data_IF_980055487360
#
_entry.id   IF_980055487360
#
_cell.length_a   1.000
_cell.length_b   1.000
_cell.length_c   1.000
_cell.angle_alpha   90.00
_cell.angle_beta   90.00
_cell.angle_gamma   90.00
#
_symmetry.space_group_name_H-M   'P 1'
#
loop_
_entity.id
_entity.type
_entity.pdbx_description
1 polymer ?
#
# COMPACT_ATOMS: atom_id res chain seq x y z
N UNK A 1 -7.21 -13.28 2.69
CA UNK A 1 -7.51 -14.30 1.42
C UNK A 1 -6.92 -15.06 0.55
N UNK A 2 -5.53 -15.06 0.98
CA UNK A 2 -4.00 -15.36 0.65
C UNK A 2 -4.50 -16.99 -0.13
N UNK A 3 -4.10 -16.83 -0.91
CA UNK A 3 -4.25 -18.17 -2.20
C UNK A 3 -5.44 -18.60 -2.82
N UNK A 4 -6.52 -17.54 -2.35
CA UNK A 4 -7.76 -17.63 -3.28
C UNK A 4 -7.43 -17.18 -4.93
N UNK A 5 -8.06 -17.81 -5.77
CA UNK A 5 -7.42 -17.34 -7.43
C UNK A 5 -9.07 -17.30 -7.90
N UNK A 6 -10.09 -16.98 -6.91
CA UNK A 6 -11.38 -16.43 -7.58
C UNK A 6 -12.04 -16.03 -6.37
N UNK A 7 -13.44 -15.10 -6.71
CA UNK A 7 -14.25 -14.38 -5.76
C UNK A 7 -14.72 -15.16 -4.97
N UNK A 8 -15.40 -16.50 -5.30
CA UNK A 8 -15.92 -16.69 -4.42
C UNK A 8 -14.97 -17.86 -3.36
N UNK A 9 -14.49 -18.05 -3.83
CA UNK A 9 -12.78 -19.04 -2.88
C UNK A 9 -12.67 -18.05 -1.53
N UNK A 10 -12.47 -16.41 -2.14
CA UNK A 10 -12.04 -15.37 -1.62
C UNK A 10 -13.27 -15.09 -0.33
N UNK A 11 -14.22 -14.67 -0.69
CA UNK A 11 -15.81 -15.10 -0.09
C UNK A 11 -15.15 -16.27 1.08
N UNK A 12 -15.91 -17.30 0.75
CA UNK A 12 -15.67 -18.31 1.63
C UNK A 12 -14.40 -18.59 2.56
N UNK A 13 -13.21 -18.03 1.96
CA UNK A 13 -11.90 -17.86 3.06
C UNK A 13 -12.57 -16.82 4.31
N UNK A 14 -12.65 -15.65 3.72
CA UNK A 14 -12.92 -14.55 4.62
C UNK A 14 -13.75 -15.03 5.96
N UNK A 15 -15.04 -16.04 5.57
CA UNK A 15 -15.98 -16.40 6.32
C UNK A 15 -15.67 -17.17 7.46
N UNK A 16 -15.15 -18.04 7.11
CA UNK A 16 -14.31 -19.01 7.68
C UNK A 16 -13.01 -18.22 8.98
N UNK A 17 -12.37 -17.09 7.84
CA UNK A 17 -11.63 -16.49 8.94
C UNK A 17 -12.06 -15.92 10.43
N UNK A 18 -13.53 -15.26 10.25
CA UNK A 18 -14.01 -14.41 10.77
C UNK A 18 -15.02 -15.62 11.50
N UNK A 19 -15.11 -16.68 11.39
CA UNK A 19 -15.62 -17.95 12.42
C UNK A 19 -14.12 -18.13 13.27
N UNK A 20 -13.28 -18.59 12.90
CA UNK A 20 -12.10 -18.69 13.56
C UNK A 20 -11.11 -17.41 14.62
N UNK A 21 -11.71 -16.56 14.00
CA UNK A 21 -11.31 -15.25 15.26
C UNK A 21 -12.42 -15.29 16.28
N UNK A 22 -13.69 -15.26 15.97
CA UNK A 22 -14.84 -15.53 17.57
C UNK A 22 -14.48 -16.96 17.87
N UNK A 23 -13.83 -17.68 17.66
CA UNK A 23 -13.67 -19.09 18.39
C UNK A 23 -12.08 -18.39 19.20
N UNK A 24 -11.61 -17.35 19.07
CA UNK A 24 -9.97 -17.15 19.22
C UNK A 24 -10.36 -16.01 19.98
N UNK A 25 -11.67 -15.76 20.91
CA UNK A 25 -12.09 -14.50 21.56
C UNK A 25 -12.31 -12.94 20.68
N UNK A 26 -12.00 -12.86 19.49
CA UNK A 26 -11.94 -11.78 18.56
C UNK A 26 -13.36 -11.75 17.67
N UNK A 27 -14.20 -11.30 18.27
CA UNK A 27 -16.05 -11.49 18.56
C UNK A 27 -15.93 -10.01 17.26
N UNK A 28 -15.54 -9.24 17.50
CA UNK A 28 -15.68 -7.78 16.89
C UNK A 28 -14.45 -7.89 15.84
N UNK A 29 -13.96 -8.27 15.23
CA UNK A 29 -12.74 -8.56 14.29
C UNK A 29 -13.38 -8.55 12.72
N UNK A 30 -13.89 -7.58 12.33
CA UNK A 30 -14.43 -7.44 10.82
C UNK A 30 -13.28 -7.19 10.01
N UNK A 31 -12.02 -7.14 10.00
CA UNK A 31 -10.95 -6.76 9.12
C UNK A 31 -11.07 -7.96 7.97
N UNK A 32 -10.53 -8.22 7.25
CA UNK A 32 -10.28 -9.03 5.90
C UNK A 32 -9.25 -8.26 4.61
N UNK A 33 -8.15 -8.34 4.88
CA UNK A 33 -7.22 -8.39 3.68
C UNK A 33 -7.62 -9.59 2.15
N UNK A 34 -8.42 -8.77 1.38
CA UNK A 34 -8.75 -9.30 0.21
C UNK A 34 -7.71 -9.68 -0.85
N UNK A 35 -7.63 -10.93 -1.21
CA UNK A 35 -6.74 -11.39 -2.37
C UNK A 35 -7.54 -12.16 -3.39
N UNK A 36 -7.65 -11.76 -4.41
CA UNK A 36 -7.50 -12.39 -5.32
C UNK A 36 -6.70 -12.38 -6.72
N UNK A 37 -5.96 -13.96 -6.50
CA UNK A 37 -4.84 -14.13 -7.05
C UNK A 37 -4.79 -15.56 -8.29
N UNK A 38 -5.76 -14.93 -9.48
CA UNK A 38 -5.41 -16.53 -9.82
C UNK A 38 -4.06 -16.76 -10.35
N UNK A 39 -3.44 -16.36 -11.32
CA UNK A 39 -2.05 -16.41 -11.56
C UNK A 39 -0.90 -16.60 -10.21
N UNK A 40 -0.35 -17.68 -10.42
CA UNK A 40 0.69 -18.03 -8.89
C UNK A 40 1.97 -17.50 -9.46
N UNK A 41 2.45 -17.51 -10.44
CA UNK A 41 3.71 -17.12 -10.80
C UNK A 41 3.93 -15.81 -10.92
N UNK A 42 2.84 -14.45 -11.27
CA UNK A 42 3.48 -13.34 -11.01
C UNK A 42 3.20 -12.79 -10.03
N UNK A 43 1.69 -13.38 -9.22
CA UNK A 43 1.24 -13.01 -7.84
C UNK A 43 0.50 -11.64 -8.24
N UNK A 44 -0.30 -12.01 -9.50
CA UNK A 44 -1.00 -10.30 -9.93
C UNK A 44 -2.09 -10.12 -9.46
N UNK A 45 -3.01 -9.89 -8.73
CA UNK A 45 -4.57 -9.69 -8.35
C UNK A 45 -5.47 -9.16 -9.67
N UNK A 46 -6.47 -10.46 -9.45
CA UNK A 46 -7.78 -10.19 -10.47
C UNK A 46 -8.68 -8.43 -10.15
N UNK A 47 -8.48 -7.84 -10.72
CA UNK A 47 -9.42 -6.48 -10.28
C UNK A 47 -11.16 -6.50 -10.85
N UNK A 48 -10.83 -7.98 -11.28
CA UNK A 48 -12.95 -8.47 -11.63
C UNK A 48 -13.28 -8.74 -10.19
N UNK A 49 -12.67 -10.00 -9.90
CA UNK A 49 -12.77 -10.79 -9.06
C UNK A 49 -12.53 -10.29 -7.81
N UNK A 50 -11.56 -9.41 -7.51
CA UNK A 50 -11.38 -8.67 -6.38
C UNK A 50 -12.85 -7.63 -6.03
N UNK A 51 -13.10 -7.07 -7.04
CA UNK A 51 -14.29 -5.88 -7.08
C UNK A 51 -15.82 -6.71 -6.38
N UNK A 52 -15.54 -7.96 -6.96
CA UNK A 52 -17.38 -8.66 -6.76
C UNK A 52 -16.71 -9.07 -5.93
N UNK A 53 -15.89 -9.55 -5.27
CA UNK A 53 -15.61 -10.51 -3.73
C UNK A 53 -15.96 -8.80 -2.77
N UNK A 54 -15.36 -8.12 -2.75
CA UNK A 54 -14.99 -7.01 -1.94
C UNK A 54 -16.64 -6.66 -1.94
N UNK A 55 -17.03 -6.02 -2.64
CA UNK A 55 -18.71 -5.71 -3.01
C UNK A 55 -19.52 -6.95 -2.27
N UNK A 56 -19.46 -7.97 -1.95
CA UNK A 56 -20.32 -9.02 -1.40
C UNK A 56 -19.47 -8.97 -0.05
N UNK A 57 -18.38 -8.99 0.48
CA UNK A 57 -17.81 -9.04 1.74
C UNK A 57 -18.20 -7.34 2.55
N UNK A 58 -18.16 -6.42 1.83
CA UNK A 58 -19.32 -5.04 2.33
C UNK A 58 -20.40 -5.18 2.98
N UNK A 59 -21.30 -5.66 1.65
CA UNK A 59 -22.47 -5.82 2.37
C UNK A 59 -22.98 -7.14 3.56
N UNK A 60 -21.82 -7.96 3.86
CA UNK A 60 -21.81 -8.91 4.95
C UNK A 60 -21.10 -8.42 6.34
N UNK A 61 -20.83 -7.16 6.37
CA UNK A 61 -20.21 -6.17 7.28
C UNK A 61 -18.91 -6.72 7.76
N UNK A 62 -17.62 -7.21 6.81
CA UNK A 62 -16.68 -6.94 6.31
C UNK A 62 -16.24 -5.54 6.58
N UNK A 63 -15.07 -5.26 6.72
CA UNK A 63 -13.99 -4.09 6.94
C UNK A 63 -12.96 -4.68 5.81
N UNK A 64 -13.10 -4.03 4.55
CA UNK A 64 -12.49 -4.91 3.70
C UNK A 64 -11.04 -3.79 3.08
N UNK A 65 -9.95 -4.63 3.66
CA UNK A 65 -8.73 -4.30 3.02
C UNK A 65 -8.02 -4.93 1.62
N UNK A 66 -8.52 -4.33 0.23
CA UNK A 66 -8.21 -5.12 -0.98
C UNK A 66 -7.06 -4.66 -1.74
N UNK A 67 -6.37 -5.82 -1.50
CA UNK A 67 -4.95 -6.05 -3.00
C UNK A 67 -4.85 -5.68 -4.07
N UNK A 68 -4.58 -4.32 -4.76
CA UNK A 68 -4.83 -4.61 -6.25
C UNK A 68 -3.70 -4.20 -7.06
N UNK A 69 -3.94 -4.07 -8.23
CA UNK A 69 -3.10 -3.15 -8.97
C UNK A 69 -3.04 -1.86 -8.28
N UNK A 70 -1.99 -0.93 -8.96
CA UNK A 70 -2.16 -0.09 -9.38
C UNK A 70 -3.37 1.12 -10.34
N UNK A 71 -4.69 0.56 -10.33
CA UNK A 71 -5.30 1.23 -10.83
C UNK A 71 -6.30 2.01 -10.15
N UNK A 72 -5.91 3.67 -10.70
CA UNK A 72 -6.48 4.73 -9.58
C UNK A 72 -8.45 4.51 -9.99
N UNK A 73 -8.90 3.66 -11.24
CA UNK A 73 -10.30 3.84 -11.20
C UNK A 73 -10.86 2.15 -10.72
N UNK A 74 -10.21 1.16 -10.33
CA UNK A 74 -10.33 0.09 -9.76
C UNK A 74 -10.34 0.97 -8.49
N UNK A 75 -9.68 1.49 -8.05
CA UNK A 75 -9.21 1.81 -6.32
C UNK A 75 -10.80 3.23 -6.16
N UNK A 76 -11.07 3.97 -7.00
CA UNK A 76 -12.19 4.46 -6.99
C UNK A 76 -13.50 3.64 -6.61
N UNK A 77 -13.69 2.65 -7.92
CA UNK A 77 -14.64 1.20 -7.61
C UNK A 77 -14.40 0.54 -6.36
N UNK A 78 -13.54 0.11 -5.80
CA UNK A 78 -13.39 0.13 -4.28
C UNK A 78 -13.82 0.85 -3.13
N UNK A 79 -13.76 1.83 -3.33
CA UNK A 79 -13.97 3.03 -2.56
C UNK A 79 -15.72 3.05 -2.49
N UNK A 80 -15.76 3.11 -3.77
CA UNK A 80 -18.04 3.83 -4.48
C UNK A 80 -17.85 2.35 -3.18
N UNK A 81 -17.43 0.63 -3.10
CA UNK A 81 -18.21 -0.38 -2.94
C UNK A 81 -18.41 -0.54 -1.25
N UNK A 82 -17.73 0.68 -0.41
CA UNK A 82 -17.34 0.52 0.64
C UNK A 82 -16.16 -0.07 1.16
N UNK A 83 -15.08 -0.32 0.65
CA UNK A 83 -13.75 -0.77 1.28
C UNK A 83 -13.50 0.38 2.06
N UNK A 84 -12.26 -0.39 3.32
CA UNK A 84 -12.25 0.10 4.16
C UNK A 84 -10.19 1.33 3.69
N UNK A 85 -9.86 0.24 2.93
CA UNK A 85 -8.64 0.97 2.55
C UNK A 85 -8.92 1.07 1.00
N UNK A 86 -7.55 1.63 0.18
CA UNK A 86 -7.45 0.71 -0.87
C UNK A 86 -5.56 0.48 -0.99
N UNK A 87 -5.49 -0.93 -1.42
CA UNK A 87 -3.95 -1.21 -1.26
C UNK A 87 -3.28 -1.37 -2.61
N UNK A 88 -2.86 -0.84 -3.08
CA UNK A 88 -2.06 -0.80 -4.45
C UNK A 88 -1.10 -1.34 -4.44
N UNK A 89 -0.43 -2.92 -5.10
CA UNK A 89 1.07 -3.26 -5.36
C UNK A 89 2.02 -1.73 -5.59
N UNK A 90 3.53 -1.89 -5.05
CA UNK A 90 3.81 -0.92 -5.73
C UNK A 90 4.86 -1.93 -6.93
N UNK A 91 5.02 -3.10 -6.32
CA UNK A 91 5.40 -4.53 -7.69
C UNK A 91 4.74 -5.36 -6.96
N UNK A 92 5.11 -6.61 -8.18
CA UNK A 92 5.04 -7.95 -7.67
C UNK A 92 5.21 -8.55 -6.15
N UNK A 93 4.23 -9.25 -5.60
CA UNK A 93 4.74 -9.52 -3.79
C UNK A 93 5.95 -10.14 -3.79
N UNK A 94 6.93 -10.49 -3.44
CA UNK A 94 8.10 -10.75 -3.06
C UNK A 94 9.41 -10.13 -4.63
N UNK A 95 8.89 -9.24 -5.12
CA UNK A 95 9.59 -8.74 -6.25
C UNK A 95 11.24 -8.02 -6.26
N UNK A 96 10.74 -7.06 -5.08
CA UNK A 96 11.68 -6.24 -4.83
C UNK A 96 12.22 -4.92 -5.50
N UNK A 97 11.12 -4.80 -6.85
CA UNK A 97 11.54 -3.98 -7.14
C UNK A 97 10.67 -2.40 -7.49
N UNK A 98 10.85 -2.20 -5.72
CA UNK A 98 10.06 -1.14 -5.35
C UNK A 98 8.52 -0.60 -6.35
N UNK A 99 8.66 0.90 -6.40
CA UNK A 99 7.41 1.46 -6.92
C UNK A 99 7.10 1.43 -8.44
N UNK A 100 7.11 0.80 -9.40
CA UNK A 100 7.37 0.34 -10.52
C UNK A 100 6.41 1.62 -11.00
N UNK A 101 5.16 1.76 -10.45
CA UNK A 101 3.83 2.14 -10.84
C UNK A 101 3.56 3.02 -10.10
N UNK A 102 4.80 4.37 -9.40
CA UNK A 102 4.85 5.69 -8.62
C UNK A 102 3.62 6.46 -9.48
N UNK A 103 3.40 6.57 -10.29
CA UNK A 103 2.34 7.51 -11.23
C UNK A 103 1.41 7.15 -11.07
N UNK A 104 0.65 6.03 -11.09
CA UNK A 104 -0.39 5.77 -10.73
C UNK A 104 -0.94 5.82 -9.34
N UNK A 105 0.29 5.15 -8.26
CA UNK A 105 -0.10 5.42 -6.98
C UNK A 105 -0.10 6.70 -6.55
N UNK A 106 0.33 7.44 -6.93
CA UNK A 106 0.18 9.22 -6.65
C UNK A 106 -0.99 9.39 -7.32
N UNK A 107 -1.87 9.22 -8.42
CA UNK A 107 -3.08 9.53 -8.83
C UNK A 107 -4.40 9.02 -7.82
N UNK A 108 -3.95 7.62 -7.11
CA UNK A 108 -4.45 6.94 -6.25
C UNK A 108 -4.61 7.74 -4.92
N UNK A 109 -3.42 8.08 -4.29
CA UNK A 109 -3.58 9.22 -3.14
C UNK A 109 -4.05 10.58 -3.04
N UNK A 110 -3.91 10.75 -4.06
CA UNK A 110 -4.58 12.40 -4.60
C UNK A 110 -5.97 12.25 -4.61
N UNK A 111 -6.57 11.21 -5.32
CA UNK A 111 -8.31 11.27 -5.34
C UNK A 111 -8.83 10.32 -4.36
N UNK A 112 -7.91 9.26 -3.49
CA UNK A 112 -8.70 8.39 -2.46
C UNK A 112 -9.49 9.46 -1.43
N UNK A 113 -10.66 8.85 -0.93
CA UNK A 113 -11.12 9.18 0.27
C UNK A 113 -11.17 8.08 1.84
N UNK A 114 -10.38 7.55 1.29
CA UNK A 114 -9.93 6.30 2.51
C UNK A 114 -8.48 6.11 2.74
N UNK A 115 -7.99 5.45 3.47
CA UNK A 115 -6.64 5.22 3.85
C UNK A 115 -6.10 4.80 2.36
N UNK A 116 -5.06 5.53 2.04
CA UNK A 116 -3.83 4.55 0.61
C UNK A 116 -2.86 3.65 1.37
N UNK A 117 -2.98 2.50 1.64
CA UNK A 117 -1.45 1.51 1.66
C UNK A 117 -0.83 0.82 0.99
N UNK A 118 0.19 1.34 0.46
CA UNK A 118 0.96 0.84 -0.47
C UNK A 118 1.79 -0.84 -0.16
N UNK A 119 1.03 -1.62 -1.15
CA UNK A 119 1.41 -2.81 -0.27
C UNK A 119 2.66 -3.85 -1.71
N UNK A 120 3.44 -4.58 -1.21
CA UNK A 120 4.22 -5.50 -1.84
C UNK A 120 5.10 -4.62 -2.59
N UNK A 121 6.12 -5.51 -3.09
CA UNK A 121 7.22 -5.02 -4.01
C UNK A 121 8.27 -4.00 -2.89
N UNK A 122 8.28 -3.80 -2.16
CA UNK A 122 8.91 -2.85 -1.67
C UNK A 122 10.52 -3.87 -0.85
N UNK A 123 11.72 -3.03 -1.31
CA UNK A 123 12.60 -3.86 -0.95
C UNK A 123 13.74 -3.48 -0.30
N UNK A 124 13.76 -1.92 0.09
CA UNK A 124 14.92 -1.50 0.66
C UNK A 124 13.86 0.17 1.66
N UNK A 125 14.69 0.28 2.31
CA UNK A 125 13.54 1.13 3.40
C UNK A 125 13.38 2.83 2.67
N UNK A 126 14.27 3.41 2.12
CA UNK A 126 13.83 4.25 1.27
C UNK A 126 12.70 4.19 -0.11
N UNK A 127 12.40 3.48 -0.50
CA UNK A 127 10.91 2.78 -1.33
C UNK A 127 9.98 3.12 -0.25
N UNK A 128 10.12 3.04 1.37
CA UNK A 128 8.65 2.58 1.65
C UNK A 128 8.67 4.22 2.41
N UNK A 129 9.88 5.35 2.63
CA UNK A 129 10.15 6.41 2.79
C UNK A 129 9.17 7.27 1.60
N UNK A 130 9.94 6.62 0.08
CA UNK A 130 9.16 7.57 -1.21
C UNK A 130 7.59 6.97 -1.06
N UNK A 131 7.05 6.18 -0.47
CA UNK A 131 5.82 5.77 -0.78
C UNK A 131 4.82 6.36 0.26
N UNK A 132 5.65 6.60 1.55
CA UNK A 132 5.10 7.63 2.42
C UNK A 132 4.91 9.74 2.10
N UNK A 133 6.66 9.90 1.52
CA UNK A 133 6.83 11.16 0.41
C UNK A 133 5.55 11.36 -0.84
N UNK A 134 4.91 10.51 -0.80
CA UNK A 134 4.09 10.64 -1.88
C UNK A 134 2.15 10.78 -1.57
N UNK A 135 2.38 10.54 -0.10
CA UNK A 135 1.37 10.56 0.41
C UNK A 135 0.50 9.37 0.87
N UNK A 136 0.99 8.58 0.83
CA UNK A 136 0.53 7.46 1.09
C UNK A 136 0.33 7.40 2.90
N UNK A 137 -0.49 6.49 2.83
CA UNK A 137 -1.31 6.61 5.04
C UNK A 137 -0.05 5.80 5.82
N UNK A 138 -0.13 4.41 5.11
CA UNK A 138 1.22 3.23 5.31
C UNK A 138 2.00 2.44 3.87
N UNK A 139 2.39 1.72 4.70
CA UNK A 139 3.34 0.45 3.83
C UNK A 139 3.02 -0.75 4.37
N UNK A 140 2.69 -1.73 3.32
CA UNK A 140 3.00 -3.30 4.22
C UNK A 140 4.49 -4.11 3.53
N UNK A 141 5.26 -4.18 4.43
CA UNK A 141 6.44 -4.91 4.10
C UNK A 141 6.64 -6.25 4.91
N UNK A 142 6.95 -7.34 4.25
CA UNK A 142 7.02 -8.83 4.79
C UNK A 142 8.52 -9.17 4.36
N UNK A 143 8.65 -9.36 2.59
CA UNK A 143 9.51 -10.31 2.09
C UNK A 143 10.79 -9.22 2.55
N UNK A 144 11.08 -8.03 2.07
CA UNK A 144 12.32 -7.27 2.87
C UNK A 144 13.06 -7.61 4.03
N UNK A 145 11.97 -7.43 4.87
CA UNK A 145 12.26 -7.80 6.27
C UNK A 145 12.74 -9.15 6.38
N UNK A 146 12.11 -10.27 6.03
CA UNK A 146 11.86 -11.47 6.71
C UNK A 146 13.34 -12.25 5.52
N UNK A 147 13.43 -12.08 4.36
CA UNK A 147 14.85 -12.45 3.73
C UNK A 147 15.58 -11.70 3.88
N UNK A 148 16.04 -10.30 5.38
CA UNK A 148 17.27 -9.91 4.86
C UNK A 148 18.23 -10.20 5.87
N UNK A 149 19.12 -10.09 5.20
CA UNK A 149 20.67 -10.63 6.45
C UNK A 149 20.75 -10.43 7.74
N UNK A 150 19.92 -9.46 7.97
CA UNK A 150 19.22 -9.03 9.48
C UNK A 150 18.07 -8.13 9.61
N UNK A 151 17.61 -9.10 10.01
CA UNK A 151 15.39 -9.07 9.84
C UNK A 151 15.82 -8.07 10.91
N UNK A 152 16.34 -8.15 12.10
CA UNK A 152 15.98 -7.31 13.58
C UNK A 152 16.37 -5.93 12.71
N UNK A 153 17.75 -5.48 12.31
CA UNK A 153 18.08 -4.23 11.76
C UNK A 153 17.20 -4.06 10.60
N UNK A 154 16.68 -4.63 9.47
CA UNK A 154 15.85 -4.03 8.44
C UNK A 154 14.61 -3.66 9.36
N UNK A 155 13.69 -4.35 9.72
CA UNK A 155 12.39 -3.75 10.20
C UNK A 155 12.65 -2.32 11.06
N UNK A 156 13.70 -2.28 11.83
CA UNK A 156 13.95 -0.93 12.14
C UNK A 156 14.36 -0.45 11.18
N UNK A 157 14.76 0.08 10.25
CA UNK A 157 15.24 0.73 9.09
C UNK A 157 14.13 1.17 9.09
N UNK A 158 13.03 0.12 8.33
CA UNK A 158 12.02 0.15 7.79
C UNK A 158 10.85 1.45 8.58
N UNK A 159 10.73 0.87 9.94
CA UNK A 159 10.27 1.95 10.78
C UNK A 159 10.61 3.21 10.69
N UNK A 160 12.00 3.79 10.87
CA UNK A 160 12.19 4.71 10.51
C UNK A 160 12.05 5.58 9.44
N UNK A 161 12.04 4.56 8.33
CA UNK A 161 11.57 5.19 6.82
C UNK A 161 10.78 5.54 7.10
N UNK A 162 9.39 5.16 7.18
CA UNK A 162 8.48 5.25 7.54
C UNK A 162 7.95 6.75 7.73
N UNK A 163 8.62 6.89 9.68
CA UNK A 163 8.33 8.47 9.66
C UNK A 163 8.78 9.08 9.03
N UNK A 164 9.92 9.03 8.71
CA UNK A 164 10.57 10.17 7.89
C UNK A 164 9.96 10.62 6.93
N UNK A 165 9.61 9.56 5.94
CA UNK A 165 8.68 9.83 4.80
C UNK A 165 7.80 10.75 5.67
N UNK A 166 6.52 10.25 5.85
CA UNK A 166 5.52 11.05 6.60
C UNK A 166 6.02 12.07 7.13
N UNK A 167 7.09 12.03 7.83
CA UNK A 167 7.62 13.99 8.35
C UNK A 167 8.09 14.60 6.84
N UNK A 168 8.32 14.35 6.58
CA UNK A 168 8.76 15.51 5.01
C UNK A 168 7.61 15.53 3.78
N UNK A 169 6.95 14.65 4.34
CA UNK A 169 5.12 14.67 3.07
C UNK A 169 4.65 16.08 4.20
N UNK A 170 4.42 15.63 5.35
CA UNK A 170 3.70 17.20 6.36
C UNK A 170 4.50 18.07 6.37
N UNK A 171 6.22 18.32 6.29
CA UNK A 171 6.74 19.29 5.90
C UNK A 171 6.55 19.78 5.04
N UNK A 172 5.94 19.49 3.80
CA UNK A 172 6.10 19.96 2.39
C UNK A 172 7.61 19.76 1.48
N UNK A 173 7.63 19.30 0.54
CA UNK A 173 8.83 19.53 -0.43
C UNK A 173 9.02 21.15 -0.92
N UNK A 174 10.64 20.78 -1.17
CA UNK A 174 11.08 21.83 -2.16
C UNK A 174 10.41 21.59 -3.71
N UNK A 175 9.80 22.61 -3.82
CA UNK A 175 9.49 22.31 -5.49
C UNK A 175 10.20 22.70 -6.43
N UNK A 176 10.05 21.33 -7.24
CA UNK A 176 11.30 21.38 -8.58
C UNK A 176 11.09 22.52 -9.27
N UNK A 177 12.37 22.84 -9.70
CA UNK A 177 12.27 24.05 -10.46
C UNK A 177 13.83 23.47 -11.39
N UNK A 178 13.07 24.41 -13.32
CA UNK A 178 14.07 23.87 -14.27
C UNK A 178 15.07 24.51 -14.18
N UNK A 179 15.47 25.34 -13.35
CA UNK A 179 16.77 26.55 -13.08
C UNK A 179 17.16 26.31 -11.58
N UNK A 180 18.71 26.26 -11.41
CA UNK A 180 19.54 26.61 -9.73
C UNK A 180 18.72 27.99 -9.32
N UNK A 181 18.42 27.96 -7.64
CA UNK A 181 18.36 29.07 -7.13
C UNK A 181 19.52 29.05 -6.43
N UNK A 182 19.95 30.41 -5.64
CA UNK A 182 21.03 29.87 -4.81
C UNK A 182 20.74 30.05 -3.79
N UNK A 183 21.03 29.54 -2.73
CA UNK A 183 20.41 29.49 -1.21
C UNK A 183 21.30 30.22 -0.34
N UNK A 184 22.47 30.81 -0.56
CA UNK A 184 23.49 31.89 -0.07
C UNK A 184 22.87 33.21 -0.16
N UNK A 185 22.80 34.25 0.56
CA UNK A 185 22.24 34.99 0.50
C UNK A 185 23.69 36.24 -0.95
N UNK A 186 23.14 36.70 -1.67
CA UNK A 186 23.90 37.67 -2.43
C UNK A 186 24.22 38.71 -2.35
N UNK A 187 24.25 39.12 -1.39
CA UNK A 187 23.98 40.40 -0.76
C UNK A 187 25.12 40.47 -0.02
N UNK A 188 26.30 40.99 -0.11
CA UNK A 188 27.82 41.04 0.59
C UNK A 188 28.63 40.45 0.27
N UNK A 189 28.26 40.00 -0.83
CA UNK A 189 29.48 39.30 -1.08
C UNK A 189 30.63 40.26 -2.07
N UNK A 190 32.00 39.85 -1.64
CA UNK A 190 33.26 40.25 -2.10
C UNK A 190 33.45 40.46 -3.45
N UNK A 191 32.85 41.28 -4.25
CA UNK A 191 33.28 41.43 -6.08
C UNK A 191 34.75 42.29 -5.99
N UNK A 192 35.29 40.88 -6.56
CA UNK A 192 36.80 41.66 -7.10
C UNK A 192 36.98 41.48 -8.05
#
# INVERSE_FOLDING_TARGET
>A
TAGCTNAEEAVRVARLGRELAKLAGQEDNTFVKLEVIPDSRHLLPDPIGTLQAAKQLVKEGFTVLPYINADPLLAKHLEDAGCATVMPLGSPIGSGQGLNNAANIALIVENATVPVVVDAGIGVPSEAAQALEMGADAVLVNSAIAMAGDPAAMAEAMGQAVIAGRTAYRSGRLPRRDEASASSPKAGLVTG
#
